data_IF_948360898899
#
_entry.id   IF_948360898899
#
_cell.length_a   1.000
_cell.length_b   1.000
_cell.length_c   1.000
_cell.angle_alpha   90.00
_cell.angle_beta   90.00
_cell.angle_gamma   90.00
#
_symmetry.space_group_name_H-M   'P 1'
#
loop_
_entity.id
_entity.type
_entity.pdbx_description
1 polymer ?
#
# COMPACT_ATOMS: atom_id res chain seq x y z
N UNK A 1 25.48 -29.89 29.66
CA UNK A 1 25.58 -29.54 28.73
C UNK A 1 24.32 -29.45 28.08
N UNK A 2 23.79 -28.13 27.61
CA UNK A 2 22.55 -27.38 27.26
C UNK A 2 22.62 -27.51 25.78
N UNK A 3 22.16 -28.65 24.61
CA UNK A 3 22.24 -28.64 23.27
C UNK A 3 21.74 -27.21 22.99
N UNK A 4 22.77 -26.41 22.27
CA UNK A 4 22.69 -25.23 21.94
C UNK A 4 21.89 -25.08 20.54
N UNK A 5 20.68 -24.96 20.53
CA UNK A 5 19.25 -25.17 20.05
C UNK A 5 19.64 -24.85 18.33
N UNK A 6 20.11 -26.03 17.89
CA UNK A 6 20.50 -25.65 16.19
C UNK A 6 18.85 -24.94 15.53
N UNK A 7 18.62 -25.54 15.80
CA UNK A 7 16.91 -24.91 15.23
C UNK A 7 16.87 -23.25 15.18
N UNK A 8 17.12 -22.69 16.91
CA UNK A 8 17.04 -21.17 17.10
C UNK A 8 18.40 -20.57 15.86
N UNK A 9 19.90 -21.25 15.84
CA UNK A 9 20.62 -20.93 15.10
C UNK A 9 20.90 -20.39 14.18
N UNK A 10 19.59 -22.01 13.19
CA UNK A 10 19.39 -21.63 11.94
C UNK A 10 18.22 -21.01 11.58
N UNK A 11 17.39 -20.61 12.58
CA UNK A 11 15.51 -19.89 12.41
C UNK A 11 16.62 -18.18 12.24
N UNK A 12 17.94 -17.83 13.30
CA UNK A 12 17.94 -16.85 13.24
C UNK A 12 18.95 -16.23 12.07
N UNK A 13 19.50 -16.99 11.32
CA UNK A 13 20.33 -17.10 10.18
C UNK A 13 19.73 -16.84 8.96
N UNK A 14 18.28 -17.48 8.91
CA UNK A 14 17.57 -17.43 7.85
C UNK A 14 16.81 -16.11 8.23
N UNK A 15 16.21 -15.59 9.19
CA UNK A 15 15.99 -14.32 9.35
C UNK A 15 16.74 -13.29 9.01
N UNK A 16 18.16 -13.13 9.71
CA UNK A 16 19.42 -12.31 9.42
C UNK A 16 19.83 -12.18 7.54
N UNK A 17 19.97 -13.32 6.95
CA UNK A 17 19.65 -13.60 5.51
C UNK A 17 18.45 -12.49 4.82
N UNK A 18 16.88 -13.22 5.47
CA UNK A 18 16.07 -12.21 4.77
C UNK A 18 16.25 -10.66 5.07
N UNK A 19 16.61 -10.41 6.19
CA UNK A 19 16.92 -9.12 6.82
C UNK A 19 18.03 -8.11 5.79
N UNK A 20 19.29 -9.04 5.45
CA UNK A 20 19.93 -8.61 4.60
C UNK A 20 19.82 -8.68 3.61
N UNK A 21 18.64 -9.45 2.60
CA UNK A 21 18.60 -9.20 1.06
C UNK A 21 17.44 -9.13 0.86
N UNK A 22 16.42 -8.76 1.74
CA UNK A 22 15.16 -8.49 1.50
C UNK A 22 14.81 -7.33 0.11
N UNK A 23 15.65 -6.07 0.19
CA UNK A 23 15.51 -5.73 -1.11
C UNK A 23 15.62 -5.86 -2.37
N UNK A 24 16.54 -6.57 -2.24
CA UNK A 24 16.97 -7.67 -3.27
C UNK A 24 15.73 -8.90 -4.27
N UNK A 25 14.98 -9.26 -3.02
CA UNK A 25 14.06 -10.62 -3.51
C UNK A 25 12.87 -9.35 -3.74
N UNK A 26 13.03 -7.90 -2.98
CA UNK A 26 11.59 -7.34 -3.12
C UNK A 26 11.47 -6.93 -5.02
N UNK A 27 13.29 -6.71 -5.70
CA UNK A 27 13.29 -6.45 -6.92
C UNK A 27 12.93 -7.53 -7.87
N UNK A 28 13.39 -8.66 -7.67
CA UNK A 28 13.44 -10.24 -8.34
C UNK A 28 12.61 -11.04 -8.21
N UNK A 29 11.19 -10.24 -7.54
CA UNK A 29 9.85 -11.15 -7.80
C UNK A 29 8.93 -10.45 -8.15
N UNK A 30 7.96 -10.52 -9.05
CA UNK A 30 6.98 -10.41 -9.37
C UNK A 30 5.87 -9.99 -8.70
N UNK A 31 5.82 -11.31 -8.12
CA UNK A 31 4.56 -12.02 -6.97
C UNK A 31 5.12 -10.93 -5.71
N UNK A 32 5.99 -11.03 -4.94
CA UNK A 32 6.74 -10.53 -3.99
C UNK A 32 6.23 -8.87 -4.28
N UNK A 33 6.50 -8.21 -5.59
CA UNK A 33 6.29 -6.86 -5.57
C UNK A 33 4.43 -6.59 -5.75
N UNK A 34 3.84 -7.44 -6.19
CA UNK A 34 2.42 -7.45 -6.29
C UNK A 34 2.08 -7.71 -4.83
N UNK A 35 2.22 -8.54 -4.13
CA UNK A 35 1.75 -8.89 -2.74
C UNK A 35 2.13 -7.60 -2.05
N UNK A 36 3.40 -7.06 -1.85
CA UNK A 36 3.66 -5.34 -1.47
C UNK A 36 2.61 -4.42 -1.85
N UNK A 37 2.17 -4.48 -3.00
CA UNK A 37 1.77 -3.44 -3.55
C UNK A 37 0.62 -3.03 -2.84
N UNK A 38 -0.36 -4.73 -2.59
CA UNK A 38 -1.35 -4.87 -2.43
C UNK A 38 -1.63 -4.36 -1.13
N UNK A 39 -0.88 -4.65 -0.34
CA UNK A 39 -0.57 -4.50 1.21
C UNK A 39 -0.84 -3.52 1.66
N UNK A 40 0.53 -2.44 0.87
CA UNK A 40 0.72 -0.83 1.49
C UNK A 40 -0.66 -0.12 0.78
N UNK A 41 -1.24 -0.60 -0.14
CA UNK A 41 -2.82 0.29 -0.89
C UNK A 41 -3.79 -0.09 -0.02
N UNK A 42 -3.82 -1.26 0.39
CA UNK A 42 -5.11 -1.40 1.73
C UNK A 42 -5.00 -0.70 2.90
N UNK A 43 -3.63 -0.74 3.34
CA UNK A 43 -3.30 0.17 4.30
C UNK A 43 -3.53 1.34 4.48
N UNK A 44 -3.27 2.40 3.22
CA UNK A 44 -3.20 3.80 2.73
C UNK A 44 -5.25 3.68 2.84
N UNK A 45 -6.01 3.13 2.12
CA UNK A 45 -6.78 2.86 2.16
C UNK A 45 -7.89 3.23 2.96
N UNK A 46 -7.84 1.85 3.81
CA UNK A 46 -8.21 1.71 5.04
C UNK A 46 -7.66 2.75 6.22
N UNK A 47 -7.17 3.56 5.96
CA UNK A 47 -6.74 4.84 6.59
C UNK A 47 -7.85 5.72 6.48
N UNK A 48 -7.13 5.88 5.32
CA UNK A 48 -8.44 7.07 4.11
C UNK A 48 -10.12 6.86 4.62
N UNK A 49 -10.38 5.33 4.68
CA UNK A 49 -11.66 5.37 4.69
C UNK A 49 -12.49 4.99 6.20
N UNK A 50 -11.07 4.82 6.88
CA UNK A 50 -11.69 5.23 9.09
C UNK A 50 -11.75 6.73 9.18
N UNK A 51 -10.66 7.68 8.39
CA UNK A 51 -11.05 9.08 8.61
C UNK A 51 -12.63 9.58 8.21
N UNK A 52 -12.99 9.34 6.57
CA UNK A 52 -13.84 9.15 5.99
C UNK A 52 -14.70 8.96 7.11
N UNK A 53 -15.33 7.66 7.57
CA UNK A 53 -16.23 7.71 8.34
C UNK A 53 -16.29 8.03 9.78
N UNK A 54 -15.15 8.09 10.39
CA UNK A 54 -15.53 9.39 11.16
C UNK A 54 -15.92 10.41 11.20
N UNK A 55 -16.48 11.35 10.10
CA UNK A 55 -16.25 12.68 10.07
C UNK A 55 -18.15 12.63 9.71
N UNK A 56 -18.55 13.40 10.75
CA UNK A 56 -20.34 14.23 11.02
C UNK A 56 -20.39 13.79 9.14
N UNK A 57 -21.88 13.70 8.86
CA UNK A 57 -22.67 13.55 7.80
C UNK A 57 -22.51 15.13 6.93
N UNK A 58 -22.58 16.14 7.66
CA UNK A 58 -22.56 17.68 7.27
C UNK A 58 -22.26 17.55 6.71
N UNK A 59 -20.31 17.12 7.24
CA UNK A 59 -19.07 17.77 6.98
C UNK A 59 -18.78 16.60 5.26
N UNK A 60 -19.56 15.36 5.86
CA UNK A 60 -19.50 14.38 4.03
C UNK A 60 -20.19 14.99 3.18
N UNK A 61 -21.35 15.70 3.50
CA UNK A 61 -21.79 16.25 1.93
C UNK A 61 -21.04 16.99 1.62
N UNK A 62 -20.89 17.86 2.66
CA UNK A 62 -19.55 19.16 1.87
C UNK A 62 -19.06 19.05 0.98
N UNK A 63 -17.91 17.88 1.50
CA UNK A 63 -17.02 17.50 0.80
C UNK A 63 -17.39 16.05 -0.37
N UNK A 64 -18.44 15.37 -0.27
CA UNK A 64 -18.75 14.34 -1.14
C UNK A 64 -18.16 14.31 -2.78
N UNK A 65 -18.41 15.72 -2.64
CA UNK A 65 -18.17 15.85 -4.95
C UNK A 65 -16.38 16.22 -4.63
N UNK A 66 -15.92 16.41 -4.16
CA UNK A 66 -14.41 16.96 -4.00
C UNK A 66 -13.89 15.36 -3.98
N UNK A 67 -14.08 14.48 -3.07
CA UNK A 67 -13.91 13.40 -2.94
C UNK A 67 -14.45 12.44 -4.17
N UNK A 68 -15.40 12.53 -4.89
CA UNK A 68 -15.96 11.53 -6.12
C UNK A 68 -15.00 12.38 -7.14
N UNK A 69 -14.72 13.33 -7.12
CA UNK A 69 -13.67 13.54 -7.99
C UNK A 69 -12.59 13.45 -8.03
N UNK A 70 -11.82 13.92 -6.99
CA UNK A 70 -10.42 13.19 -6.68
C UNK A 70 -10.52 10.92 -7.00
N UNK A 71 -11.29 10.34 -6.75
CA UNK A 71 -11.91 9.22 -7.07
C UNK A 71 -11.63 8.88 -8.37
N UNK A 72 -12.47 9.77 -9.09
CA UNK A 72 -12.56 9.91 -10.90
C UNK A 72 -11.13 9.95 -11.16
N UNK A 73 -10.15 11.05 -10.61
CA UNK A 73 -9.15 11.50 -11.30
C UNK A 73 -7.64 10.36 -10.97
N UNK A 74 -8.12 10.13 -9.85
CA UNK A 74 -7.24 8.53 -9.73
C UNK A 74 -7.25 7.53 -9.98
N UNK A 75 -8.77 7.16 -10.56
CA UNK A 75 -8.84 6.05 -11.04
C UNK A 75 -8.51 6.23 -12.76
N UNK A 76 -8.65 7.43 -13.41
CA UNK A 76 -8.14 7.77 -14.51
C UNK A 76 -6.61 7.68 -14.94
N UNK A 77 -6.17 8.00 -14.03
CA UNK A 77 -4.54 8.03 -13.51
C UNK A 77 -3.97 6.84 -13.42
N UNK A 78 -4.43 6.46 -12.44
CA UNK A 78 -3.91 4.62 -12.48
C UNK A 78 -3.92 3.61 -12.79
N UNK A 79 -5.62 3.92 -13.37
CA UNK A 79 -6.44 2.60 -13.47
C UNK A 79 -7.29 2.22 -12.07
N UNK A 80 -8.44 2.33 -12.91
CA UNK A 80 -9.37 1.60 -11.69
C UNK A 80 -9.13 -0.11 -10.89
N UNK A 81 -9.33 -0.23 -10.07
CA UNK A 81 -9.02 -1.41 -9.08
C UNK A 81 -9.67 -2.48 -9.43
N UNK A 82 -11.47 -2.37 -9.47
CA UNK A 82 -12.19 -2.95 -10.33
C UNK A 82 -11.95 -3.97 -11.17
N UNK A 83 -10.83 -3.08 -12.19
CA UNK A 83 -10.37 -3.82 -13.58
C UNK A 83 -9.19 -4.49 -13.62
N UNK A 84 -9.01 -4.96 -12.23
CA UNK A 84 -7.94 -5.42 -12.20
C UNK A 84 -8.08 -6.95 -12.08
N UNK A 85 -9.46 -7.53 -11.59
CA UNK A 85 -9.82 -8.14 -11.17
C UNK A 85 -10.27 -9.20 -12.52
N UNK A 86 -10.90 -8.54 -13.13
CA UNK A 86 -11.64 -8.85 -14.78
C UNK A 86 -10.64 -9.26 -15.99
N UNK A 87 -9.28 -8.32 -15.90
CA UNK A 87 -8.48 -8.10 -16.83
C UNK A 87 -7.57 -9.27 -16.55
N UNK A 88 -7.01 -9.50 -17.70
CA UNK A 88 -5.69 -10.78 -17.59
C UNK A 88 -4.17 -10.25 -17.64
N UNK A 89 -4.01 -8.80 -16.87
CA UNK A 89 -2.99 -8.65 -17.03
C UNK A 89 -1.68 -9.14 -15.92
N UNK A 90 -0.55 -8.77 -16.44
CA UNK A 90 0.29 -9.18 -15.89
C UNK A 90 0.69 -8.77 -14.07
N UNK A 91 1.44 -9.86 -13.01
CA UNK A 91 1.70 -9.36 -12.14
C UNK A 91 2.21 -7.92 -11.63
N UNK A 92 3.35 -7.46 -12.63
CA UNK A 92 4.43 -6.12 -12.35
C UNK A 92 2.71 -4.93 -12.95
N UNK A 93 1.91 -5.39 -13.81
CA UNK A 93 1.11 -4.58 -14.27
C UNK A 93 0.18 -4.21 -13.24
N UNK A 94 -0.35 -5.27 -12.61
CA UNK A 94 -1.21 -4.74 -11.46
C UNK A 94 -0.49 -4.77 -10.37
N UNK A 95 0.81 -4.62 -9.85
CA UNK A 95 1.51 -4.38 -8.63
C UNK A 95 1.44 -2.21 -9.14
N UNK A 96 1.85 -2.18 -10.18
CA UNK A 96 2.09 -0.62 -10.77
C UNK A 96 0.52 -0.02 -10.49
N UNK A 97 -0.39 -0.30 -11.07
CA UNK A 97 -1.71 0.24 -10.33
C UNK A 97 -1.81 0.55 -9.32
N UNK A 98 -1.22 -1.00 -8.43
CA UNK A 98 -1.90 -0.63 -6.64
C UNK A 98 -0.86 0.23 -6.29
N UNK A 99 0.23 0.67 -6.55
CA UNK A 99 1.53 0.96 -6.46
C UNK A 99 0.91 3.09 -6.65
N UNK A 100 0.28 3.26 -7.49
CA UNK A 100 0.11 4.49 -7.98
C UNK A 100 -0.90 4.41 -7.08
N UNK A 101 -2.18 3.79 -6.93
CA UNK A 101 -3.64 4.31 -6.07
C UNK A 101 -3.04 4.35 -5.09
N UNK A 102 -2.49 3.61 -3.92
CA UNK A 102 -1.29 4.00 -2.62
C UNK A 102 -1.12 5.31 -2.69
N UNK A 103 0.25 5.59 -3.70
CA UNK A 103 0.79 6.87 -3.90
C UNK A 103 -0.38 8.07 -4.03
N UNK A 104 -1.06 8.04 -4.78
CA UNK A 104 -2.23 8.89 -4.97
C UNK A 104 -3.01 8.92 -3.32
N UNK A 105 -3.79 8.07 -2.80
CA UNK A 105 -3.77 7.61 -0.93
C UNK A 105 -3.34 8.33 -0.09
N UNK A 106 -1.70 8.28 -0.44
CA UNK A 106 -1.25 8.82 0.88
C UNK A 106 -0.89 10.26 0.38
N UNK A 107 -1.07 10.71 -0.72
CA UNK A 107 -0.75 12.33 -1.10
C UNK A 107 -2.28 13.10 -0.73
N UNK A 108 -3.18 12.25 -0.61
CA UNK A 108 -4.72 12.59 -0.14
C UNK A 108 -4.96 13.01 1.10
N UNK A 109 -4.02 11.90 2.32
CA UNK A 109 -4.00 11.84 3.76
C UNK A 109 -3.01 12.96 4.20
N UNK A 110 -2.45 13.22 3.56
CA UNK A 110 -1.18 14.45 3.25
C UNK A 110 -2.22 15.51 3.47
N UNK A 111 -2.60 16.25 2.09
CA UNK A 111 -3.57 17.10 2.16
C UNK A 111 -4.51 17.26 3.28
N UNK A 112 -5.21 16.54 3.71
CA UNK A 112 -5.85 16.17 4.95
C UNK A 112 -5.79 16.41 6.25
N UNK A 113 -4.03 16.16 6.18
CA UNK A 113 -3.48 16.72 7.51
C UNK A 113 -3.34 15.62 8.44
N UNK A 114 -3.70 14.01 7.49
CA UNK A 114 -3.66 12.78 8.15
C UNK A 114 -2.60 11.96 8.86
N UNK A 115 -1.32 12.25 7.70
CA UNK A 115 0.23 11.68 7.51
C UNK A 115 1.25 13.24 7.55
N UNK A 116 2.10 12.97 7.98
CA UNK A 116 3.01 13.56 8.35
C UNK A 116 4.35 13.75 6.94
N UNK A 117 4.32 14.71 6.17
CA UNK A 117 5.20 14.77 4.97
C UNK A 117 7.07 14.09 5.26
N UNK A 118 7.41 13.24 5.56
CA UNK A 118 8.45 12.62 5.84
C UNK A 118 9.63 12.84 5.21
N UNK A 119 9.57 13.60 4.10
CA UNK A 119 10.70 14.61 3.09
C UNK A 119 10.97 15.75 3.51
N UNK A 120 10.43 16.33 4.63
CA UNK A 120 10.89 17.66 5.36
C UNK A 120 11.52 17.16 7.15
N UNK A 121 12.76 16.96 6.29
CA UNK A 121 13.68 17.10 7.74
C UNK A 121 15.29 17.34 7.03
#
# INVERSE_FOLDING_TARGET
MYPHDESVSRTLYGLAWLQENAARLEEQSPRFKYIKAIVEFREADSALNAYWSSLPDYIKGQMKEDARQWIKNKNKKCGAIETIANNNRSLEDKATIYTCQQQMTRERLMQLGLTENKDKK
#
